data_IF_493540862690
#
_entry.id   IF_493540862690
#
_cell.length_a   1.000
_cell.length_b   1.000
_cell.length_c   1.000
_cell.angle_alpha   90.00
_cell.angle_beta   90.00
_cell.angle_gamma   90.00
#
_symmetry.space_group_name_H-M   'P 1'
#
loop_
_entity.id
_entity.type
_entity.pdbx_description
1 polymer ?
#
# COMPACT_ATOMS: atom_id res chain seq x y z
N UNK A 1 -30.98 -64.21 -23.52
CA UNK A 1 -29.83 -62.94 -23.96
C UNK A 1 -30.67 -61.86 -22.89
N UNK A 2 -29.63 -61.16 -22.77
CA UNK A 2 -29.50 -59.89 -22.20
C UNK A 2 -29.28 -59.84 -20.64
N UNK A 3 -28.43 -59.72 -20.00
CA UNK A 3 -28.02 -59.42 -18.37
C UNK A 3 -28.55 -58.13 -17.97
N UNK A 4 -28.29 -58.37 -16.39
CA UNK A 4 -28.77 -57.50 -15.71
C UNK A 4 -27.32 -56.35 -14.89
N UNK A 5 -27.13 -55.56 -15.31
CA UNK A 5 -26.06 -54.87 -14.92
C UNK A 5 -26.43 -53.74 -13.92
N UNK A 6 -26.48 -54.24 -12.34
CA UNK A 6 -26.71 -52.90 -11.75
C UNK A 6 -25.16 -52.18 -11.42
N UNK A 7 -25.33 -50.92 -11.04
CA UNK A 7 -24.42 -49.95 -10.85
C UNK A 7 -24.76 -49.60 -9.41
N UNK A 8 -23.78 -49.76 -8.46
CA UNK A 8 -23.80 -49.13 -7.37
C UNK A 8 -23.38 -47.87 -7.32
N UNK A 9 -23.58 -46.80 -6.43
CA UNK A 9 -22.66 -45.28 -6.61
C UNK A 9 -21.78 -45.62 -5.59
N UNK A 10 -20.37 -45.24 -6.48
CA UNK A 10 -18.80 -45.24 -5.83
C UNK A 10 -18.88 -44.26 -5.07
N UNK A 11 -18.64 -44.76 -3.60
CA UNK A 11 -18.15 -43.65 -2.54
C UNK A 11 -16.90 -43.63 -2.12
N UNK A 12 -16.17 -42.83 -3.18
CA UNK A 12 -14.85 -41.98 -2.77
C UNK A 12 -14.26 -40.63 -4.10
N UNK A 13 -14.09 -39.63 -3.07
CA UNK A 13 -13.80 -38.44 -3.50
C UNK A 13 -14.02 -37.32 -2.94
N UNK A 14 -14.03 -37.38 -1.43
CA UNK A 14 -14.00 -36.31 -0.45
C UNK A 14 -12.32 -36.18 -0.35
N UNK A 15 -11.51 -35.34 -1.24
CA UNK A 15 -10.38 -35.16 -0.58
C UNK A 15 -9.29 -33.80 -1.88
N UNK A 16 -10.00 -32.96 -2.26
CA UNK A 16 -9.54 -31.87 -2.82
C UNK A 16 -10.05 -30.35 -2.10
N UNK A 17 -10.63 -30.58 -1.50
CA UNK A 17 -11.11 -28.78 -1.17
C UNK A 17 -10.21 -28.13 -0.04
N UNK A 18 -9.03 -28.77 0.19
CA UNK A 18 -8.17 -28.68 1.32
C UNK A 18 -6.87 -27.79 0.90
N UNK A 19 -6.72 -27.59 -0.01
CA UNK A 19 -5.58 -26.56 -0.36
C UNK A 19 -5.34 -25.35 -0.88
N UNK A 20 -6.06 -24.39 -0.10
CA UNK A 20 -5.79 -23.02 -0.49
C UNK A 20 -5.80 -22.36 0.93
N UNK A 21 -4.83 -21.96 1.91
CA UNK A 21 -4.85 -21.60 2.99
C UNK A 21 -5.27 -19.59 2.38
N UNK A 22 -6.69 -19.21 2.49
CA UNK A 22 -6.94 -18.54 2.91
C UNK A 22 -7.14 -18.58 4.79
N UNK A 23 -6.37 -18.12 5.49
CA UNK A 23 -6.74 -17.70 6.47
C UNK A 23 -7.96 -16.21 6.46
N UNK A 24 -8.75 -16.13 6.80
CA UNK A 24 -9.00 -15.63 7.46
C UNK A 24 -8.47 -14.55 8.62
N UNK A 25 -8.14 -13.13 8.19
CA UNK A 25 -7.48 -11.94 8.75
C UNK A 25 -8.36 -12.22 9.99
N UNK A 26 -7.96 -12.49 11.50
CA UNK A 26 -8.58 -12.28 12.52
C UNK A 26 -8.22 -10.90 12.64
N UNK A 27 -8.76 -10.47 12.58
CA UNK A 27 -9.11 -8.74 13.36
C UNK A 27 -9.46 -9.16 14.64
N UNK A 28 -8.09 -9.05 15.24
CA UNK A 28 -7.89 -8.77 16.77
C UNK A 28 -7.70 -7.33 16.50
N UNK A 29 -9.00 -6.57 16.89
CA UNK A 29 -8.91 -5.40 17.37
C UNK A 29 -8.63 -5.69 18.64
N UNK A 30 -7.47 -4.90 19.36
CA UNK A 30 -6.92 -4.75 20.49
C UNK A 30 -8.31 -3.37 21.25
N UNK A 31 -9.00 -3.90 21.03
CA UNK A 31 -10.04 -3.08 21.99
C UNK A 31 -10.15 -3.51 23.45
N UNK A 32 -9.81 -2.33 24.14
CA UNK A 32 -9.26 -1.91 25.43
C UNK A 32 -10.67 -2.40 25.84
N UNK A 33 -11.20 -3.34 26.97
CA UNK A 33 -12.10 -3.53 27.19
C UNK A 33 -13.06 -2.22 28.64
N UNK A 34 -11.88 -1.70 28.81
CA UNK A 34 -12.16 -0.59 29.45
C UNK A 34 -13.43 0.68 29.42
N UNK A 35 -13.60 1.36 27.94
CA UNK A 35 -14.17 2.17 27.99
C UNK A 35 -16.15 1.66 27.39
N UNK A 36 -16.63 1.01 28.15
CA UNK A 36 -18.00 0.57 28.20
C UNK A 36 -19.12 1.41 29.04
N UNK A 37 -19.97 1.89 29.19
CA UNK A 37 -20.54 2.48 30.26
C UNK A 37 -20.09 3.89 31.34
N UNK A 38 -20.12 5.03 30.39
CA UNK A 38 -20.31 5.81 31.22
C UNK A 38 -20.93 7.05 29.75
N UNK A 39 -22.08 7.45 30.26
CA UNK A 39 -22.81 8.68 30.08
C UNK A 39 -22.20 8.80 28.38
N UNK A 40 -23.86 8.27 27.80
CA UNK A 40 -23.74 8.87 26.80
C UNK A 40 -24.40 10.10 26.62
N UNK A 41 -24.18 11.26 26.17
CA UNK A 41 -24.62 12.23 26.14
C UNK A 41 -25.57 12.34 25.44
N UNK A 42 -26.79 12.48 25.29
CA UNK A 42 -27.83 12.08 24.01
C UNK A 42 -28.17 13.54 23.69
N UNK A 43 -27.19 13.94 22.50
CA UNK A 43 -27.27 14.96 21.83
C UNK A 43 -28.37 14.72 20.70
N UNK A 44 -29.37 15.99 21.24
CA UNK A 44 -30.84 15.78 20.25
C UNK A 44 -30.46 15.52 19.04
N UNK A 45 -31.05 14.64 18.32
CA UNK A 45 -30.83 14.49 16.92
C UNK A 45 -30.84 15.40 15.74
N UNK A 46 -29.96 16.05 14.73
CA UNK A 46 -29.47 17.36 14.12
C UNK A 46 -29.23 16.54 12.55
N UNK A 47 -30.38 17.23 12.02
CA UNK A 47 -30.12 16.81 10.36
C UNK A 47 -28.17 17.38 10.23
N UNK A 48 -28.01 16.51 9.28
CA UNK A 48 -26.00 16.20 9.11
C UNK A 48 -25.79 17.40 8.10
N UNK A 49 -25.69 18.49 8.61
CA UNK A 49 -24.73 19.54 7.39
C UNK A 49 -23.08 19.06 7.29
N UNK A 50 -22.92 18.75 5.72
CA UNK A 50 -21.88 18.12 5.60
C UNK A 50 -20.79 19.16 5.51
N UNK A 51 -20.80 20.74 5.58
CA UNK A 51 -19.98 21.58 5.63
C UNK A 51 -18.49 21.52 4.60
N UNK A 52 -18.98 21.29 3.78
CA UNK A 52 -17.70 21.51 2.47
C UNK A 52 -17.82 22.26 1.71
N UNK A 53 -17.60 22.43 0.36
CA UNK A 53 -17.44 23.28 -0.34
C UNK A 53 -18.96 22.58 -1.41
N UNK A 54 -19.39 23.75 -2.54
CA UNK A 54 -20.42 22.85 -3.81
C UNK A 54 -19.44 22.14 -4.40
N UNK A 55 -18.37 22.16 -4.82
CA UNK A 55 -17.48 20.79 -5.61
C UNK A 55 -17.32 20.28 -5.38
N UNK A 56 -17.06 20.10 -3.73
CA UNK A 56 -16.67 19.11 -2.65
C UNK A 56 -18.01 18.17 -2.58
N UNK A 57 -19.24 18.84 -2.47
CA UNK A 57 -20.91 17.70 -2.33
C UNK A 57 -21.02 17.43 -3.75
N UNK A 58 -20.31 17.92 -4.93
CA UNK A 58 -20.70 17.34 -6.22
C UNK A 58 -20.06 16.12 -6.26
N UNK A 59 -18.78 16.21 -5.84
CA UNK A 59 -17.56 15.11 -5.92
C UNK A 59 -18.02 13.85 -4.65
N UNK A 60 -18.51 14.57 -3.78
CA UNK A 60 -18.78 13.15 -3.19
C UNK A 60 -20.09 12.40 -3.27
N UNK A 61 -21.06 13.40 -3.82
CA UNK A 61 -22.45 12.33 -4.27
C UNK A 61 -21.89 11.60 -5.98
N UNK A 62 -21.24 11.85 -6.36
CA UNK A 62 -20.55 11.60 -7.94
C UNK A 62 -20.05 10.16 -7.65
N UNK A 63 -19.14 10.52 -6.50
CA UNK A 63 -17.91 9.25 -6.08
C UNK A 63 -19.38 7.89 -5.41
N UNK A 64 -20.11 8.36 -4.42
CA UNK A 64 -21.15 7.68 -4.19
C UNK A 64 -22.01 7.12 -5.20
N UNK A 65 -22.37 7.79 -5.96
CA UNK A 65 -23.09 6.96 -7.56
C UNK A 65 -22.47 6.36 -8.44
N UNK A 66 -20.92 6.74 -8.55
CA UNK A 66 -19.92 5.59 -8.78
C UNK A 66 -20.07 4.07 -8.35
N UNK A 67 -19.82 4.11 -7.49
CA UNK A 67 -19.94 3.10 -6.05
C UNK A 67 -21.32 1.85 -6.60
N UNK A 68 -22.35 2.48 -6.23
CA UNK A 68 -23.71 1.81 -6.44
C UNK A 68 -23.47 1.97 -7.95
N UNK A 69 -23.33 2.08 -8.74
CA UNK A 69 -22.81 1.71 -10.68
C UNK A 69 -22.33 0.54 -10.11
N UNK A 70 -20.94 0.49 -9.78
CA UNK A 70 -20.12 -0.55 -9.54
C UNK A 70 -20.67 -2.21 -8.85
N UNK A 71 -21.26 -1.54 -8.00
CA UNK A 71 -22.03 -2.66 -7.33
C UNK A 71 -23.01 -3.31 -8.04
N UNK A 72 -23.77 -2.53 -8.79
CA UNK A 72 -24.43 -3.32 -9.75
C UNK A 72 -24.48 -4.37 -10.39
N UNK A 73 -23.16 -3.24 -11.05
CA UNK A 73 -22.20 -3.60 -12.73
C UNK A 73 -22.17 -5.31 -12.07
N UNK A 74 -21.49 -5.69 -11.13
CA UNK A 74 -20.75 -6.60 -10.41
C UNK A 74 -21.66 -7.44 -10.58
N UNK A 75 -22.62 -7.39 -10.57
CA UNK A 75 -23.45 -8.95 -10.54
C UNK A 75 -23.81 -9.33 -12.45
N UNK A 76 -23.43 -8.51 -13.29
CA UNK A 76 -23.64 -9.13 -14.59
C UNK A 76 -22.48 -9.78 -15.24
N UNK A 77 -22.73 -10.68 -15.89
CA UNK A 77 -21.92 -11.55 -16.71
C UNK A 77 -20.25 -11.51 -16.54
N UNK A 78 -19.52 -10.04 -17.15
CA UNK A 78 -18.10 -9.81 -16.97
C UNK A 78 -17.97 -9.27 -15.57
N UNK A 79 -19.37 -8.82 -14.99
CA UNK A 79 -19.26 -7.48 -14.24
C UNK A 79 -18.45 -7.66 -12.54
N UNK A 80 -18.12 -8.88 -11.98
CA UNK A 80 -17.41 -9.16 -11.25
C UNK A 80 -15.71 -9.31 -11.67
N UNK A 81 -15.66 -9.31 -12.76
CA UNK A 81 -14.24 -9.16 -12.96
C UNK A 81 -14.15 -8.18 -13.86
N UNK A 82 -14.43 -7.30 -14.02
CA UNK A 82 -14.34 -5.56 -14.39
C UNK A 82 -13.96 -5.07 -12.91
N UNK A 83 -14.55 -5.78 -11.92
CA UNK A 83 -14.69 -5.16 -10.36
C UNK A 83 -13.27 -5.27 -9.74
N UNK A 84 -13.09 -6.88 -9.91
CA UNK A 84 -11.83 -7.36 -9.52
C UNK A 84 -10.63 -6.74 -10.20
N UNK A 85 -10.22 -6.21 -11.53
CA UNK A 85 -9.66 -5.87 -12.33
C UNK A 85 -9.20 -4.17 -11.66
N UNK A 86 -10.83 -3.22 -10.93
CA UNK A 86 -10.71 -2.43 -11.06
C UNK A 86 -10.69 -2.09 -9.85
N UNK A 87 -10.59 -2.96 -8.52
CA UNK A 87 -10.23 -2.90 -7.43
C UNK A 87 -8.41 -3.39 -7.20
N UNK A 88 -7.79 -4.18 -7.91
CA UNK A 88 -6.64 -4.61 -7.60
C UNK A 88 -6.56 -5.77 -7.15
N UNK A 89 -7.61 -6.17 -7.00
CA UNK A 89 -8.01 -8.09 -6.17
C UNK A 89 -9.42 -8.82 -6.19
N UNK A 90 -9.28 -9.79 -6.29
CA UNK A 90 -10.67 -10.74 -6.23
C UNK A 90 -11.09 -10.04 -5.16
N UNK A 91 -12.67 -9.83 -5.20
CA UNK A 91 -14.00 -9.74 -4.61
C UNK A 91 -14.60 -10.73 -4.16
N UNK A 92 -16.08 -10.69 -3.65
CA UNK A 92 -16.95 -11.43 -3.80
C UNK A 92 -18.18 -9.97 -4.20
N UNK A 93 -18.71 -10.16 -4.51
CA UNK A 93 -19.96 -9.61 -5.37
C UNK A 93 -20.04 -7.78 -5.15
N UNK A 94 -19.51 -7.76 -4.19
CA UNK A 94 -19.26 -5.95 -4.39
C UNK A 94 -18.20 -5.82 -3.15
N UNK A 95 -17.54 -4.23 -3.44
CA UNK A 95 -16.37 -4.27 -2.54
C UNK A 95 -17.21 -3.40 -1.39
N UNK A 96 -16.77 -3.44 -0.10
CA UNK A 96 -16.80 -2.55 1.31
C UNK A 96 -16.94 -1.09 0.93
N UNK A 97 -17.26 -0.10 1.38
CA UNK A 97 -17.67 1.19 0.77
C UNK A 97 -16.23 1.96 1.34
N UNK A 98 -15.64 1.26 2.42
CA UNK A 98 -13.95 1.47 2.74
C UNK A 98 -12.78 1.28 1.77
N UNK A 99 -12.69 -0.25 1.79
CA UNK A 99 -12.32 -0.52 0.71
C UNK A 99 -11.64 0.36 -0.95
N UNK A 100 -13.45 0.50 -1.22
CA UNK A 100 -13.53 1.38 -2.19
C UNK A 100 -13.02 3.19 -1.99
N UNK A 101 -13.28 3.15 -0.87
CA UNK A 101 -12.56 4.59 -0.55
C UNK A 101 -10.99 4.83 -0.64
N UNK A 102 -10.39 3.68 0.50
CA UNK A 102 -8.97 3.15 0.07
C UNK A 102 -8.29 3.49 -1.22
N UNK A 103 -8.84 2.99 -1.95
CA UNK A 103 -8.51 2.86 -3.76
C UNK A 103 -8.61 4.33 -4.22
N UNK A 104 -9.18 5.56 -3.84
CA UNK A 104 -9.48 6.45 -4.74
C UNK A 104 -8.82 7.89 -3.63
N UNK A 105 -8.85 7.28 -2.46
CA UNK A 105 -8.42 8.62 -1.87
C UNK A 105 -7.49 8.21 -1.15
N UNK A 106 -6.26 8.78 -1.69
CA UNK A 106 -4.69 9.01 -0.95
C UNK A 106 -4.95 9.03 0.47
N UNK A 107 -3.95 8.16 1.26
CA UNK A 107 -4.18 8.76 2.70
C UNK A 107 -5.27 8.65 3.29
N UNK A 108 -6.27 7.88 3.15
CA UNK A 108 -7.39 7.21 4.34
C UNK A 108 -7.00 6.80 5.28
N UNK A 109 -7.78 6.94 6.21
CA UNK A 109 -7.33 6.75 7.64
C UNK A 109 -5.94 7.01 8.53
N UNK A 110 -4.60 8.04 7.64
CA UNK A 110 -3.65 8.90 8.43
C UNK A 110 -3.54 9.37 9.39
N UNK A 111 -4.62 9.80 9.78
CA UNK A 111 -4.97 10.54 10.84
C UNK A 111 -5.45 9.51 12.01
N UNK A 112 -4.83 9.60 13.35
CA UNK A 112 -5.39 8.93 14.24
C UNK A 112 -6.81 9.98 15.21
N UNK A 113 -7.81 9.31 14.72
CA UNK A 113 -8.99 10.27 15.70
C UNK A 113 -10.37 9.69 15.29
N UNK A 114 -11.67 9.63 16.28
CA UNK A 114 -12.52 9.54 15.42
C UNK A 114 -13.28 10.08 16.73
N UNK A 115 -14.43 11.24 16.51
CA UNK A 115 -15.71 11.75 17.18
C UNK A 115 -16.25 10.62 18.52
N UNK A 116 -16.64 10.26 19.18
CA UNK A 116 -17.92 9.63 20.05
C UNK A 116 -19.31 9.51 19.02
N UNK A 117 -19.61 8.66 18.74
CA UNK A 117 -20.64 8.27 17.98
C UNK A 117 -22.02 9.49 18.29
N UNK A 118 -22.81 10.39 17.64
CA UNK A 118 -23.73 10.65 17.74
C UNK A 118 -25.18 10.38 17.18
N UNK A 119 -26.12 10.74 17.31
CA UNK A 119 -27.40 10.31 16.45
C UNK A 119 -27.43 11.49 14.62
N UNK A 120 -27.75 11.09 14.33
CA UNK A 120 -27.97 12.74 12.66
C UNK A 120 -29.07 12.33 11.67
N UNK A 121 -29.79 12.82 11.33
CA UNK A 121 -30.63 12.62 9.80
C UNK A 121 -29.22 12.38 8.82
N UNK A 122 -29.24 11.64 7.63
CA UNK A 122 -27.89 11.67 7.02
C UNK A 122 -28.58 11.83 5.51
N UNK A 123 -28.41 12.83 4.65
CA UNK A 123 -28.65 12.40 3.51
C UNK A 123 -28.39 10.97 2.89
N UNK A 124 -28.42 10.16 1.93
CA UNK A 124 -27.80 8.89 1.47
C UNK A 124 -27.79 9.02 0.38
N UNK A 125 -27.32 10.20 -0.53
CA UNK A 125 -26.87 10.85 -1.65
C UNK A 125 -25.02 11.07 -1.28
N UNK A 126 -24.96 11.25 -0.33
CA UNK A 126 -23.35 11.30 0.31
C UNK A 126 -23.06 10.15 1.27
N UNK A 127 -23.61 9.19 0.96
CA UNK A 127 -23.24 7.83 1.97
C UNK A 127 -22.85 6.50 0.98
N UNK A 128 -21.91 6.18 1.20
CA UNK A 128 -21.35 5.10 0.62
C UNK A 128 -21.97 3.60 1.33
N UNK A 129 -23.24 3.15 0.70
CA UNK A 129 -23.98 1.67 1.22
C UNK A 129 -23.20 0.36 0.28
N UNK A 130 -23.62 -0.32 0.65
CA UNK A 130 -23.71 -1.16 -0.74
C UNK A 130 -24.79 -2.01 -0.39
N UNK A 131 -24.87 -2.26 -2.10
CA UNK A 131 -25.76 -3.52 -2.86
C UNK A 131 -25.67 -4.77 -3.04
N UNK A 132 -25.40 -5.62 -1.86
CA UNK A 132 -24.38 -6.83 -2.17
C UNK A 132 -25.84 -7.83 -1.94
N UNK A 133 -26.27 -8.11 -0.77
CA UNK A 133 -28.01 -8.89 -0.61
C UNK A 133 -29.02 -8.22 -0.19
N UNK A 134 -29.65 -8.46 -1.01
CA UNK A 134 -31.24 -7.75 -1.39
C UNK A 134 -30.77 -6.55 -1.95
N UNK A 135 -31.68 -6.49 -2.91
CA UNK A 135 -31.91 -4.82 -3.96
C UNK A 135 -32.84 -4.31 -3.43
N UNK A 136 -33.06 -3.08 -3.35
CA UNK A 136 -34.14 -2.19 -3.24
C UNK A 136 -35.60 -2.69 -3.98
N UNK A 137 -34.99 -3.35 -4.98
CA UNK A 137 -36.10 -3.92 -6.14
C UNK A 137 -36.73 -4.96 -5.80
N UNK A 138 -36.04 -6.21 -4.59
CA UNK A 138 -36.40 -7.38 -4.25
C UNK A 138 -37.93 -7.11 -2.82
N UNK A 139 -37.71 -5.92 -2.59
CA UNK A 139 -39.08 -5.71 -1.34
C UNK A 139 -40.07 -5.66 -2.59
N UNK A 140 -41.31 -6.19 -1.66
CA UNK A 140 -42.58 -5.74 -2.13
C UNK A 140 -43.11 -4.50 -1.92
N UNK A 141 -44.06 -3.84 -3.19
CA UNK A 141 -44.34 -2.50 -2.75
C UNK A 141 -44.98 -2.23 -1.73
N UNK A 142 -45.92 -3.02 -1.19
CA UNK A 142 -46.51 -2.88 0.40
C UNK A 142 -45.49 -2.67 1.09
N UNK A 143 -44.51 -3.15 1.33
CA UNK A 143 -43.60 -3.05 2.53
C UNK A 143 -42.82 -1.79 2.48
N UNK A 144 -42.80 -0.86 1.32
CA UNK A 144 -41.61 0.29 0.97
C UNK A 144 -41.93 1.08 1.58
N UNK A 145 -43.20 2.21 1.89
CA UNK A 145 -43.53 2.84 2.76
C UNK A 145 -43.54 2.67 4.25
N UNK A 146 -43.76 1.30 4.98
CA UNK A 146 -43.36 1.17 5.61
C UNK A 146 -41.65 1.26 6.74
N UNK A 147 -40.71 0.52 5.68
CA UNK A 147 -39.65 0.24 5.39
C UNK A 147 -38.67 1.87 5.59
N UNK A 148 -39.53 2.77 4.67
CA UNK A 148 -39.21 4.24 4.26
C UNK A 148 -39.62 5.04 5.95
N UNK A 149 -40.90 5.05 5.78
CA UNK A 149 -40.84 5.74 7.43
C UNK A 149 -39.78 5.63 8.70
N UNK A 150 -39.50 3.84 8.65
CA UNK A 150 -39.23 3.13 9.71
C UNK A 150 -37.44 3.77 9.76
N UNK A 151 -36.93 3.73 8.79
CA UNK A 151 -35.65 4.68 8.29
C UNK A 151 -35.07 5.52 8.17
N UNK A 152 -36.33 6.58 7.98
CA UNK A 152 -36.12 7.76 8.18
C UNK A 152 -36.49 8.53 10.10
N UNK A 153 -36.99 7.79 10.38
CA UNK A 153 -37.75 8.01 11.87
C UNK A 153 -36.53 7.08 13.27
N UNK A 154 -35.95 5.98 12.88
CA UNK A 154 -35.48 5.03 13.74
C UNK A 154 -34.16 5.29 13.77
N UNK A 155 -32.98 5.58 14.68
CA UNK A 155 -31.76 5.64 14.96
C UNK A 155 -31.08 3.92 15.00
N UNK A 156 -32.13 2.90 15.15
CA UNK A 156 -31.54 2.22 16.08
C UNK A 156 -30.24 1.99 17.23
N UNK A 157 -29.91 0.71 17.15
CA UNK A 157 -28.33 0.60 17.69
C UNK A 157 -27.45 0.63 16.56
N UNK A 158 -25.63 1.44 17.01
CA UNK A 158 -24.72 1.41 16.37
C UNK A 158 -24.52 0.12 15.89
N UNK A 159 -24.06 -0.71 16.29
CA UNK A 159 -24.08 -2.26 15.52
C UNK A 159 -25.00 -3.03 14.71
N UNK A 160 -25.86 -1.39 14.17
CA UNK A 160 -27.15 -1.91 13.09
C UNK A 160 -26.77 -0.89 11.93
N UNK A 161 -26.76 0.59 12.51
CA UNK A 161 -26.61 1.40 11.41
C UNK A 161 -25.38 2.80 12.25
N UNK A 162 -24.44 2.77 11.62
CA UNK A 162 -23.45 3.25 11.86
C UNK A 162 -22.48 4.16 10.68
N UNK A 163 -22.18 4.69 10.33
CA UNK A 163 -21.46 5.83 9.33
C UNK A 163 -20.28 6.40 10.25
N UNK A 164 -19.34 6.08 9.26
CA UNK A 164 -18.06 6.66 9.45
C UNK A 164 -18.09 7.81 8.61
N UNK A 165 -17.69 8.83 9.18
CA UNK A 165 -17.95 10.58 8.31
C UNK A 165 -16.82 11.22 8.16
N UNK A 166 -16.18 11.15 6.93
CA UNK A 166 -14.56 11.93 6.42
C UNK A 166 -15.18 13.69 6.54
N UNK A 167 -15.37 14.34 7.47
CA UNK A 167 -15.87 15.54 7.13
C UNK A 167 -15.18 16.44 6.39
N UNK A 168 -13.63 16.27 6.07
CA UNK A 168 -13.23 17.58 5.50
C UNK A 168 -13.50 16.88 3.88
N UNK A 169 -13.75 15.58 3.47
CA UNK A 169 -14.28 15.29 2.13
C UNK A 169 -15.63 15.44 2.03
N UNK A 170 -16.70 15.62 2.84
CA UNK A 170 -17.89 15.96 2.51
C UNK A 170 -19.06 14.40 2.66
N UNK A 171 -18.05 13.03 2.97
CA UNK A 171 -18.52 12.01 2.38
C UNK A 171 -18.39 10.92 3.84
N UNK A 172 -19.57 10.13 3.64
CA UNK A 172 -19.88 8.63 4.75
C UNK A 172 -19.56 7.59 4.16
N UNK A 173 -18.88 6.80 5.03
CA UNK A 173 -19.18 5.41 4.54
C UNK A 173 -19.99 4.78 5.39
N UNK A 174 -20.91 3.68 5.18
CA UNK A 174 -21.73 3.20 6.18
C UNK A 174 -21.30 1.56 6.67
N UNK A 175 -20.55 1.97 7.84
CA UNK A 175 -19.71 0.92 8.53
C UNK A 175 -21.10 -0.38 9.00
N UNK A 176 -22.00 0.18 9.53
CA UNK A 176 -23.11 -0.56 9.40
C UNK A 176 -24.52 -0.49 8.89
N UNK A 177 -25.32 -0.80 8.52
CA UNK A 177 -26.91 -0.40 7.57
C UNK A 177 -26.58 -0.08 6.11
N UNK A 178 -25.55 -0.46 5.54
CA UNK A 178 -25.40 -0.94 3.90
C UNK A 178 -26.49 -0.70 3.08
N UNK A 179 -27.33 -1.69 3.24
CA UNK A 179 -28.34 -1.95 2.80
C UNK A 179 -29.77 -0.71 2.68
N UNK A 180 -29.77 -0.16 4.03
CA UNK A 180 -30.51 1.13 4.54
C UNK A 180 -30.47 1.77 3.09
N UNK A 181 -28.69 2.27 3.26
CA UNK A 181 -28.48 3.55 2.44
C UNK A 181 -28.64 3.49 1.24
N UNK A 182 -28.79 1.76 0.30
CA UNK A 182 -29.01 1.57 -1.17
C UNK A 182 -30.56 1.53 -1.61
N UNK A 183 -31.44 1.32 -0.23
CA UNK A 183 -33.03 1.39 -0.46
C UNK A 183 -33.39 3.03 -0.68
N UNK A 184 -33.35 3.18 0.29
CA UNK A 184 -33.68 4.81 0.64
C UNK A 184 -33.26 6.04 -0.49
N UNK A 185 -31.81 4.83 -1.17
CA UNK A 185 -31.44 6.25 -2.28
C UNK A 185 -32.50 5.89 -3.64
N UNK A 186 -32.75 4.96 -3.71
CA UNK A 186 -33.62 3.52 -5.12
C UNK A 186 -35.01 4.69 -4.62
N UNK A 187 -35.24 4.99 -3.58
CA UNK A 187 -36.79 5.68 -3.48
C UNK A 187 -36.55 7.15 -3.21
N UNK A 188 -35.11 7.80 -3.40
CA UNK A 188 -35.36 9.36 -3.56
C UNK A 188 -35.53 9.69 -2.05
N UNK A 189 -35.35 8.87 -0.88
CA UNK A 189 -35.39 9.88 0.46
C UNK A 189 -34.36 10.28 0.83
N UNK A 190 -34.82 11.70 1.00
CA UNK A 190 -33.79 12.50 1.75
C UNK A 190 -33.00 12.73 2.82
N UNK A 191 -33.08 11.68 3.49
CA UNK A 191 -32.72 11.94 4.78
C UNK A 191 -32.88 10.24 5.90
N UNK A 192 -32.03 9.57 6.46
CA UNK A 192 -31.68 8.33 7.10
C UNK A 192 -31.35 8.79 8.66
N UNK A 193 -31.96 8.27 9.77
CA UNK A 193 -31.75 8.15 10.78
C UNK A 193 -30.62 7.29 10.87
N UNK A 194 -29.28 7.09 11.46
CA UNK A 194 -28.28 6.77 11.26
C UNK A 194 -27.12 7.47 12.67
N UNK A 195 -26.37 6.68 13.37
CA UNK A 195 -25.28 7.09 14.12
C UNK A 195 -23.84 7.20 13.21
N UNK A 196 -23.37 8.31 14.08
CA UNK A 196 -21.81 9.15 12.87
C UNK A 196 -21.32 9.10 14.20
N UNK A 197 -19.93 8.42 13.66
CA UNK A 197 -18.42 9.07 13.98
C UNK A 197 -17.72 9.72 12.84
N UNK A 198 -17.09 11.01 13.50
CA UNK A 198 -16.56 11.87 12.59
C UNK A 198 -14.84 11.34 12.74
N UNK A 199 -14.33 10.76 11.25
CA UNK A 199 -12.96 10.71 10.85
C UNK A 199 -12.32 11.84 10.77
N UNK A 200 -11.13 11.77 11.05
CA UNK A 200 -10.25 12.93 10.54
C UNK A 200 -9.86 12.59 9.28
N UNK A 201 -9.11 13.30 8.34
CA UNK A 201 -8.28 13.50 7.20
C UNK A 201 -6.92 14.65 6.57
N UNK A 202 -6.39 14.42 6.41
CA UNK A 202 -5.14 14.91 6.20
C UNK A 202 -5.47 16.66 5.65
N UNK A 203 -4.93 17.70 6.35
CA UNK A 203 -5.40 19.06 5.10
C UNK A 203 -5.27 19.25 3.95
N UNK A 204 -5.86 19.86 3.04
CA UNK A 204 -5.78 19.20 1.42
C UNK A 204 -4.05 20.13 1.09
N UNK A 205 -3.57 21.11 1.92
CA UNK A 205 -2.27 21.69 1.66
C UNK A 205 -0.95 20.73 2.23
N UNK A 206 -1.59 20.11 3.12
CA UNK A 206 -0.61 18.36 3.27
C UNK A 206 -0.44 17.76 2.43
N UNK A 207 -1.19 18.06 1.12
CA UNK A 207 -0.99 16.64 0.59
C UNK A 207 -0.82 17.54 -1.69
N UNK A 208 -0.27 16.87 -2.05
CA UNK A 208 0.34 17.00 -3.35
C UNK A 208 -0.11 15.73 -4.26
N UNK A 209 -0.73 16.11 -5.16
CA UNK A 209 -0.44 14.77 -6.17
C UNK A 209 0.41 15.11 -7.17
N UNK A 210 0.53 13.96 -7.81
CA UNK A 210 2.05 14.19 -8.91
C UNK A 210 1.97 13.52 -10.06
N UNK A 211 1.79 13.84 -10.96
CA UNK A 211 1.28 13.73 -12.19
C UNK A 211 2.44 13.19 -12.75
N UNK A 212 2.54 11.97 -13.44
CA UNK A 212 3.71 11.02 -13.94
C UNK A 212 4.41 12.11 -15.33
N UNK A 213 5.38 11.66 -15.75
CA UNK A 213 5.89 11.62 -16.90
C UNK A 213 5.48 10.68 -18.24
N UNK A 214 5.71 10.77 -19.04
CA UNK A 214 4.86 9.92 -20.22
C UNK A 214 5.75 8.34 -19.23
N UNK A 215 4.40 7.34 -19.13
CA UNK A 215 4.65 5.69 -19.09
C UNK A 215 4.73 5.90 -17.49
N UNK A 216 5.05 6.27 -16.65
CA UNK A 216 4.93 6.29 -15.23
C UNK A 216 3.59 6.22 -14.30
N UNK A 217 3.96 6.33 -12.85
CA UNK A 217 2.86 5.90 -11.80
C UNK A 217 2.42 7.62 -11.21
N UNK A 218 1.12 7.74 -11.20
CA UNK A 218 0.62 8.49 -10.54
C UNK A 218 0.78 8.67 -8.87
N UNK A 219 1.05 9.70 -8.28
CA UNK A 219 2.07 9.38 -7.08
C UNK A 219 0.76 10.63 -5.56
N UNK A 220 0.78 10.17 -4.87
CA UNK A 220 0.47 11.26 -3.97
C UNK A 220 1.47 11.60 -2.71
N UNK A 221 1.60 12.50 -2.33
CA UNK A 221 2.49 12.92 -1.48
C UNK A 221 1.97 13.81 -0.16
N UNK A 222 2.32 13.26 0.95
CA UNK A 222 1.69 13.91 2.45
C UNK A 222 3.24 14.50 2.81
N UNK A 223 2.76 15.47 2.88
CA UNK A 223 4.08 16.75 4.06
C UNK A 223 5.24 16.57 3.53
N UNK A 224 5.18 16.93 1.98
CA UNK A 224 6.85 16.23 1.35
C UNK A 224 7.17 15.17 1.72
N UNK A 225 6.70 13.99 2.54
CA UNK A 225 7.18 12.87 3.41
C UNK A 225 7.11 11.82 2.77
N UNK A 226 5.96 11.47 2.81
CA UNK A 226 5.42 10.31 3.02
C UNK A 226 4.46 10.08 1.48
N UNK A 227 5.26 8.92 0.48
CA UNK A 227 4.51 8.78 -1.08
C UNK A 227 3.36 7.73 -1.05
N UNK A 228 2.42 7.94 -1.51
CA UNK A 228 1.41 6.64 -2.09
C UNK A 228 1.23 6.62 -3.56
N UNK A 229 1.03 5.44 -3.97
CA UNK A 229 0.73 5.60 -5.36
C UNK A 229 -0.91 5.23 -5.56
N UNK A 230 -1.14 6.62 -6.55
CA UNK A 230 -2.85 6.71 -6.86
C UNK A 230 -3.01 5.66 -7.77
N UNK A 231 -4.03 4.61 -7.04
CA UNK A 231 -4.16 3.53 -7.86
C UNK A 231 -5.28 3.75 -9.14
N UNK A 232 -6.22 4.61 -9.01
CA UNK A 232 -7.37 5.13 -9.84
C UNK A 232 -6.79 6.61 -10.03
N UNK A 233 -5.85 6.87 -10.67
CA UNK A 233 -5.35 8.47 -10.89
C UNK A 233 -6.31 9.69 -11.16
N UNK A 234 -7.04 9.29 -12.07
CA UNK A 234 -8.00 10.02 -12.94
C UNK A 234 -9.69 10.43 -11.99
N UNK A 235 -10.16 9.15 -11.09
CA UNK A 235 -11.03 9.26 -10.09
C UNK A 235 -10.29 10.01 -9.10
N UNK A 236 -9.11 9.79 -8.80
CA UNK A 236 -8.47 9.66 -7.33
C UNK A 236 -8.18 11.95 -7.75
N UNK A 237 -7.59 11.88 -8.68
CA UNK A 237 -7.37 13.49 -9.37
C UNK A 237 -8.74 13.90 -9.32
N UNK A 238 -9.74 13.89 -9.62
CA UNK A 238 -10.89 14.86 -9.71
C UNK A 238 -11.58 15.12 -8.35
N UNK A 239 -11.41 14.00 -7.61
CA UNK A 239 -11.57 13.82 -5.97
C UNK A 239 -11.03 14.85 -5.29
N UNK A 240 -10.01 14.54 -5.31
CA UNK A 240 -8.73 15.44 -4.78
C UNK A 240 -8.35 17.27 -4.95
N UNK A 241 -8.89 17.05 -6.25
CA UNK A 241 -9.10 18.63 -6.82
C UNK A 241 -9.82 19.49 -6.52
N UNK A 242 -11.57 18.42 -6.36
CA UNK A 242 -12.18 19.42 -5.86
C UNK A 242 -12.43 19.51 -4.23
N UNK A 243 -11.49 18.72 -3.08
CA UNK A 243 -10.82 18.94 -2.24
C UNK A 243 -9.97 20.16 -1.54
N UNK A 244 -9.60 20.47 -2.55
CA UNK A 244 -8.52 21.49 -2.62
C UNK A 244 -6.83 21.20 -2.82
N UNK A 245 -7.06 19.82 -3.18
CA UNK A 245 -5.27 19.79 -3.51
C UNK A 245 -4.81 19.82 -4.71
N UNK A 246 -3.28 20.26 -4.71
CA UNK A 246 -2.52 20.83 -5.46
C UNK A 246 -2.32 20.07 -6.27
N UNK A 247 -1.65 19.72 -7.50
CA UNK A 247 -1.06 18.96 -8.44
C UNK A 247 -0.25 19.52 -9.30
N UNK A 248 1.31 18.95 -8.91
CA UNK A 248 2.80 18.92 -9.55
C UNK A 248 3.52 18.36 -10.38
N UNK A 249 3.87 18.40 -10.90
CA UNK A 249 5.35 17.58 -11.71
C UNK A 249 6.54 17.08 -10.48
N UNK A 250 6.92 15.77 -10.46
CA UNK A 250 8.37 15.78 -9.71
C UNK A 250 9.00 16.54 -9.42
N UNK A 251 9.61 17.17 -10.49
CA UNK A 251 10.32 18.42 -10.79
C UNK A 251 10.01 19.85 -10.23
N UNK A 252 9.13 20.19 -10.12
CA UNK A 252 8.43 21.13 -9.39
C UNK A 252 8.82 20.97 -8.03
N UNK A 253 8.57 19.60 -6.93
CA UNK A 253 9.15 19.62 -6.11
C UNK A 253 10.44 20.08 -5.14
N UNK A 254 10.51 20.78 -4.16
CA UNK A 254 12.16 21.01 -3.55
C UNK A 254 12.50 20.08 -2.57
N UNK A 255 13.52 19.85 -2.80
CA UNK A 255 14.38 18.74 -1.81
C UNK A 255 13.91 17.18 -1.18
N UNK A 256 13.45 16.54 -2.87
CA UNK A 256 12.80 15.23 -2.62
C UNK A 256 14.01 14.24 -3.47
N UNK A 257 14.14 13.27 -3.07
CA UNK A 257 15.06 12.24 -3.70
C UNK A 257 15.15 12.09 -4.78
N UNK A 258 16.12 11.53 -5.75
CA UNK A 258 15.76 11.23 -6.85
C UNK A 258 14.84 10.12 -7.39
N UNK A 259 13.71 10.65 -7.95
CA UNK A 259 12.48 10.09 -8.82
C UNK A 259 12.71 8.41 -8.78
N UNK A 260 13.76 8.26 -9.65
CA UNK A 260 14.12 6.76 -10.47
C UNK A 260 14.44 6.18 -9.05
N UNK A 261 14.54 6.43 -8.00
CA UNK A 261 14.98 5.71 -6.57
C UNK A 261 13.55 5.49 -6.22
N UNK A 262 12.75 6.75 -5.98
CA UNK A 262 11.32 6.69 -5.99
C UNK A 262 10.71 5.30 -6.20
N UNK A 263 10.44 5.81 -7.75
CA UNK A 263 9.73 5.06 -8.57
C UNK A 263 10.07 3.52 -7.89
N UNK A 264 11.58 2.58 -8.05
CA UNK A 264 12.43 1.89 -7.79
C UNK A 264 11.74 0.92 -6.58
N UNK A 265 11.50 2.09 -5.49
CA UNK A 265 11.42 1.43 -3.89
C UNK A 265 9.77 1.42 -3.74
N UNK A 266 9.01 1.89 -4.38
CA UNK A 266 7.46 1.86 -5.10
C UNK A 266 6.91 0.22 -5.10
N UNK A 267 8.13 0.05 -6.53
CA UNK A 267 7.88 -1.14 -7.67
C UNK A 267 8.57 -2.09 -6.32
N UNK A 268 9.18 -2.19 -5.36
CA UNK A 268 10.24 -3.27 -4.79
C UNK A 268 9.42 -3.73 -3.77
N UNK A 269 8.52 -2.76 -3.29
CA UNK A 269 8.00 -2.43 -1.98
C UNK A 269 6.43 -3.29 -2.32
N UNK A 270 6.27 -2.93 -3.71
CA UNK A 270 4.64 -3.44 -4.08
C UNK A 270 3.14 -2.66 -3.93
N UNK A 271 3.62 -1.29 -3.58
CA UNK A 271 2.74 -0.61 -3.21
C UNK A 271 1.58 -0.20 -4.26
N UNK A 272 1.50 -0.93 -5.33
CA UNK A 272 0.69 -0.97 -6.21
C UNK A 272 -0.71 -1.96 -5.40
N UNK A 273 -0.66 -2.74 -4.72
CA UNK A 273 -1.00 -3.62 -4.22
C UNK A 273 -2.03 -2.62 -2.90
N UNK A 274 -2.83 -2.98 -2.53
CA UNK A 274 -3.65 -2.85 -1.26
C UNK A 274 -3.08 -2.72 -0.17
N UNK A 275 -2.73 -2.04 0.76
CA UNK A 275 -1.83 -1.99 2.31
C UNK A 275 -2.29 -3.68 2.63
N UNK A 276 -1.62 -4.00 3.54
CA UNK A 276 -1.61 -5.36 4.34
C UNK A 276 -2.17 -5.03 5.59
N UNK A 277 -1.80 -3.46 6.36
CA UNK A 277 -1.73 -3.58 7.50
C UNK A 277 -2.09 -1.69 7.83
N UNK A 278 -2.69 -1.20 8.47
CA UNK A 278 -2.65 0.38 9.20
C UNK A 278 -1.25 0.52 9.41
N UNK A 279 -0.05 -0.04 9.18
CA UNK A 279 0.99 0.74 9.73
C UNK A 279 1.76 1.41 8.45
N UNK A 280 1.77 2.62 8.78
CA UNK A 280 2.45 3.90 7.74
C UNK A 280 3.74 3.11 7.27
N UNK A 281 4.34 1.91 7.50
CA UNK A 281 5.35 1.43 6.43
C UNK A 281 4.95 0.71 5.53
N UNK A 282 3.82 -0.25 5.63
CA UNK A 282 2.95 -1.05 4.91
C UNK A 282 2.13 -0.15 3.92
N UNK A 283 1.57 1.16 4.29
CA UNK A 283 0.75 2.06 3.72
C UNK A 283 1.44 3.33 2.71
N UNK A 284 2.89 3.68 3.47
CA UNK A 284 3.51 4.92 2.40
C UNK A 284 4.93 4.34 2.63
N UNK A 285 5.56 5.26 1.92
CA UNK A 285 7.11 5.32 0.96
C UNK A 285 7.37 6.57 1.80
N UNK A 286 8.48 6.73 3.25
CA UNK A 286 9.15 7.34 3.86
C UNK A 286 10.28 8.01 2.97
N UNK A 287 10.45 9.12 2.20
CA UNK A 287 11.20 9.94 1.75
C UNK A 287 12.45 9.97 2.27
N UNK A 288 11.93 10.39 3.63
CA UNK A 288 13.39 10.97 4.48
C UNK A 288 14.33 10.01 4.82
N UNK A 289 13.97 8.25 4.82
CA UNK A 289 14.32 7.14 4.65
C UNK A 289 15.51 7.03 3.97
N UNK A 290 14.51 7.37 2.73
CA UNK A 290 15.06 6.86 1.27
C UNK A 290 16.13 8.24 1.40
N UNK A 291 16.63 9.44 1.12
CA UNK A 291 17.05 9.93 0.83
C UNK A 291 17.95 9.87 2.45
N UNK A 292 17.98 9.91 3.48
CA UNK A 292 18.81 8.92 4.20
C UNK A 292 19.47 7.67 3.83
N UNK A 293 19.18 6.49 3.57
CA UNK A 293 19.55 5.66 2.56
C UNK A 293 20.70 6.30 1.29
N UNK A 294 19.79 7.42 0.72
CA UNK A 294 20.72 7.66 -0.26
C UNK A 294 22.11 8.28 0.32
N UNK A 295 22.21 9.30 0.72
CA UNK A 295 23.34 9.84 1.34
C UNK A 295 24.28 8.90 2.06
N UNK A 296 24.07 8.14 2.86
CA UNK A 296 24.90 6.71 3.50
C UNK A 296 25.59 6.17 2.60
N UNK A 297 24.63 6.16 1.21
CA UNK A 297 25.12 5.24 0.14
C UNK A 297 26.36 5.98 -0.80
N UNK A 298 25.83 7.53 -0.93
CA UNK A 298 26.81 8.14 -1.86
C UNK A 298 28.42 8.44 -0.72
N UNK A 299 28.05 8.25 0.90
CA UNK A 299 29.35 8.43 1.82
C UNK A 299 30.62 7.81 1.10
N UNK A 300 31.87 8.38 0.82
CA UNK A 300 32.66 7.90 -0.27
C UNK A 300 33.64 7.61 1.65
N UNK A 301 33.88 6.02 1.36
CA UNK A 301 34.82 4.63 2.34
C UNK A 301 35.93 4.22 1.99
N UNK A 302 36.67 4.25 2.29
CA UNK A 302 37.60 3.48 2.10
C UNK A 302 38.02 2.31 1.93
N UNK A 303 38.05 1.53 1.33
CA UNK A 303 38.02 -0.13 0.56
C UNK A 303 39.24 -0.82 0.24
N UNK A 304 39.21 -1.55 0.52
CA UNK A 304 40.83 -2.33 0.27
C UNK A 304 40.00 -3.53 -1.47
N UNK A 305 40.66 -3.92 -1.77
CA UNK A 305 40.90 -4.82 -2.61
C UNK A 305 39.61 -6.19 -2.91
N UNK A 306 40.21 -6.52 -1.25
CA UNK A 306 39.19 -7.39 -0.91
C UNK A 306 37.51 -7.09 -1.01
N UNK A 307 37.20 -5.85 -0.78
CA UNK A 307 35.99 -5.33 -0.44
C UNK A 307 35.39 -5.43 -1.47
N UNK A 308 35.53 -5.12 -2.89
CA UNK A 308 34.89 -4.72 -4.27
C UNK A 308 34.63 -5.79 -4.77
N UNK A 309 33.65 -5.79 -5.03
CA UNK A 309 33.20 -6.79 -5.44
C UNK A 309 32.54 -6.03 -6.83
N UNK A 310 32.75 -6.66 -8.58
CA UNK A 310 33.56 -7.93 -8.46
C UNK A 310 34.92 -8.26 -8.60
N UNK A 311 35.63 -7.21 -8.68
CA UNK A 311 37.33 -7.71 -8.51
C UNK A 311 37.98 -8.28 -7.12
N UNK A 312 37.17 -9.63 -6.42
CA UNK A 312 36.96 -10.21 -5.43
C UNK A 312 38.56 -11.49 -5.83
N UNK A 313 39.75 -10.43 -5.37
CA UNK A 313 40.73 -11.78 -6.00
C UNK A 313 40.63 -12.86 -6.03
N UNK A 314 40.44 -13.64 -6.41
CA UNK A 314 40.56 -15.02 -6.40
C UNK A 314 41.87 -15.00 -5.36
N UNK A 315 41.31 -15.49 -4.14
CA UNK A 315 42.70 -16.00 -2.84
C UNK A 315 43.64 -17.37 -3.24
N UNK A 316 43.33 -18.08 -4.20
CA UNK A 316 43.81 -18.90 -4.73
C UNK A 316 45.22 -18.31 -5.72
N UNK A 317 44.81 -17.93 -6.54
CA UNK A 317 45.22 -17.21 -7.46
C UNK A 317 46.36 -16.11 -7.09
N UNK A 318 45.88 -15.25 -6.23
CA UNK A 318 46.89 -14.25 -5.57
C UNK A 318 47.82 -14.35 -5.14
N UNK A 319 47.64 -15.81 -3.40
CA UNK A 319 48.76 -16.29 -3.02
C UNK A 319 49.57 -17.21 -3.55
N UNK A 320 48.99 -17.74 -4.44
CA UNK A 320 50.18 -19.17 -4.97
C UNK A 320 51.83 -18.39 -5.38
N UNK A 321 51.36 -17.07 -6.25
CA UNK A 321 52.97 -16.77 -6.28
C UNK A 321 53.64 -16.28 -5.20
N UNK A 322 52.84 -15.60 -4.37
CA UNK A 322 53.64 -15.17 -2.87
C UNK A 322 54.36 -16.29 -1.95
N UNK A 323 53.00 -17.50 -1.79
CA UNK A 323 53.99 -18.58 -0.63
C UNK A 323 55.10 -19.33 -1.90
N UNK A 324 55.11 -19.08 -3.48
CA UNK A 324 55.61 -20.07 -4.70
C UNK A 324 57.40 -19.01 -4.78
N UNK A 325 57.40 -17.29 -4.32
CA UNK A 325 58.37 -16.74 -4.07
C UNK A 325 59.33 -16.74 -2.77
N UNK A 326 57.87 -17.26 -1.93
CA UNK A 326 58.90 -17.17 0.47
C UNK A 326 59.14 -18.61 -0.46
N UNK A 327 58.97 -19.48 -0.31
CA UNK A 327 59.55 -21.01 -0.58
C UNK A 327 60.50 -21.23 -1.16
N UNK A 328 60.58 -20.89 -2.50
CA UNK A 328 61.85 -20.70 -3.37
C UNK A 328 63.44 -19.97 -2.70
N UNK A 329 62.83 -18.74 -2.10
CA UNK A 329 63.69 -17.38 -1.55
C UNK A 329 64.31 -18.74 0.11
N UNK A 330 63.32 -19.33 0.79
CA UNK A 330 63.89 -19.69 1.86
C UNK A 330 64.99 -21.09 1.25
N UNK A 331 64.37 -21.77 0.54
CA UNK A 331 65.13 -22.66 -0.20
C UNK A 331 66.52 -22.41 -0.25
N UNK A 332 66.69 -21.18 -1.46
CA UNK A 332 67.79 -20.84 -1.55
C UNK A 332 69.03 -20.38 -0.76
N UNK A 333 67.84 -19.76 0.67
CA UNK A 333 68.73 -19.49 1.43
C UNK A 333 69.36 -20.65 2.60
N UNK A 334 68.97 -21.77 2.41
CA UNK A 334 69.24 -23.01 2.91
C UNK A 334 70.59 -23.66 2.41
N UNK A 335 70.96 -23.15 1.22
CA UNK A 335 72.15 -23.70 0.08
C UNK A 335 73.18 -23.20 0.37
N UNK A 336 73.16 -22.02 1.49
CA UNK A 336 74.55 -21.83 2.15
C UNK A 336 75.70 -21.05 0.67
N UNK A 337 75.10 -20.36 -0.47
CA UNK A 337 76.37 -19.94 -0.93
C UNK A 337 76.14 -19.06 -2.01
N UNK A 338 77.36 -18.25 -1.83
CA UNK A 338 77.43 -17.18 -2.18
C UNK A 338 76.49 -16.23 -3.61
N UNK A 339 76.22 -17.16 -4.54
CA UNK A 339 75.60 -17.07 -5.77
C UNK A 339 74.13 -17.08 -5.59
N UNK A 340 73.80 -17.47 -4.39
CA UNK A 340 72.62 -18.15 -4.18
C UNK A 340 71.50 -16.91 -3.57
N UNK A 341 72.58 -16.34 -2.07
CA UNK A 341 71.90 -15.09 -1.70
C UNK A 341 71.55 -14.24 -2.17
N UNK A 342 71.92 -13.06 -3.19
CA UNK A 342 71.39 -12.28 -3.83
C UNK A 342 69.93 -12.23 -3.82
N UNK A 343 69.55 -13.48 -5.12
CA UNK A 343 68.52 -13.67 -5.36
C UNK A 343 67.17 -14.56 -4.61
N UNK A 344 67.82 -14.67 -3.58
CA UNK A 344 66.91 -15.12 -2.24
C UNK A 344 66.30 -13.98 -1.64
N UNK A 345 67.53 -12.86 -1.16
CA UNK A 345 66.87 -11.73 -0.68
C UNK A 345 65.70 -11.24 -1.64
N UNK A 346 66.26 -11.32 -2.80
CA UNK A 346 65.03 -10.64 -3.99
C UNK A 346 64.03 -11.31 -4.05
N UNK A 347 63.85 -12.48 -3.93
CA UNK A 347 62.50 -13.27 -3.89
C UNK A 347 61.72 -13.06 -2.50
N UNK A 348 62.39 -13.01 -1.19
CA UNK A 348 61.94 -12.50 -0.33
C UNK A 348 61.17 -11.07 0.09
N UNK A 349 61.85 -10.36 -0.77
CA UNK A 349 61.50 -8.89 -0.75
C UNK A 349 60.38 -9.02 -1.85
N UNK A 350 60.14 -9.57 -2.75
CA UNK A 350 59.02 -9.46 -3.55
C UNK A 350 57.73 -10.32 -2.89
N UNK A 351 57.94 -11.50 -2.44
CA UNK A 351 57.21 -12.21 -1.63
C UNK A 351 56.14 -11.07 -0.04
N UNK A 352 57.29 -9.79 0.54
CA UNK A 352 56.96 -9.61 1.23
C UNK A 352 56.05 -8.08 0.94
N UNK A 353 56.66 -7.28 -0.41
CA UNK A 353 56.28 -6.76 -1.29
C UNK A 353 54.62 -6.35 -1.39
N UNK A 354 54.38 -7.97 -2.74
CA UNK A 354 53.24 -8.55 -2.57
C UNK A 354 52.23 -9.04 -1.84
N UNK A 355 52.83 -9.23 -0.28
CA UNK A 355 52.16 -9.67 0.48
C UNK A 355 51.44 -8.01 1.59
N UNK A 356 52.26 -7.21 1.23
CA UNK A 356 51.71 -5.84 1.94
C UNK A 356 51.15 -4.97 0.80
N UNK A 357 51.47 -5.09 -0.03
CA UNK A 357 50.30 -4.46 -1.17
C UNK A 357 49.01 -4.33 -1.63
N UNK A 358 48.73 -5.76 -0.79
CA UNK A 358 47.00 -5.29 -0.83
C UNK A 358 46.86 -4.47 0.46
N UNK A 359 47.24 -4.91 1.47
CA UNK A 359 46.88 -4.14 2.78
C UNK A 359 47.50 -2.23 2.32
N UNK A 360 48.11 -1.95 1.73
CA UNK A 360 47.80 -0.73 0.77
C UNK A 360 47.29 0.20 -0.05
N UNK A 361 47.03 -0.82 -0.58
CA UNK A 361 45.92 -0.15 -2.03
C UNK A 361 44.50 0.04 -1.18
N UNK A 362 44.52 1.36 -1.03
CA UNK A 362 42.54 1.63 -0.86
C UNK A 362 42.75 2.23 -1.37
N UNK A 363 41.26 1.82 -1.86
CA UNK A 363 40.67 2.62 -2.89
C UNK A 363 38.93 3.89 -1.90
N UNK A 364 39.18 4.71 -2.81
CA UNK A 364 37.86 5.73 -2.33
C UNK A 364 37.03 5.39 -3.38
N UNK A 365 35.46 4.82 -2.51
CA UNK A 365 34.21 4.78 -3.21
C UNK A 365 32.96 5.28 -2.86
N UNK A 366 31.84 4.56 -3.31
CA UNK A 366 30.92 4.87 -2.47
C UNK A 366 30.35 4.08 -1.88
N UNK A 367 29.51 4.19 -0.33
CA UNK A 367 29.34 2.62 -0.31
C UNK A 367 28.73 1.50 -0.10
N UNK A 368 27.83 2.19 -1.52
CA UNK A 368 27.22 0.90 -2.24
C UNK A 368 27.50 0.59 -3.61
N UNK A 369 28.15 -0.22 -4.06
CA UNK A 369 28.83 -0.01 -5.97
C UNK A 369 28.04 -1.04 -6.38
N UNK A 370 26.86 -1.85 -4.79
CA UNK A 370 25.91 -2.91 -5.89
C UNK A 370 24.95 -2.41 -6.46
N UNK A 371 24.63 -1.04 -6.56
CA UNK A 371 22.85 -0.63 -7.35
C UNK A 371 23.22 0.12 -8.76
N UNK A 372 24.00 0.99 -9.02
CA UNK A 372 24.60 1.73 -10.17
C UNK A 372 24.48 1.17 -11.46
N UNK A 373 25.19 -0.56 -11.98
CA UNK A 373 26.33 -1.10 -12.15
C UNK A 373 25.60 -1.52 -13.72
N UNK A 374 23.97 -1.75 -13.60
CA UNK A 374 23.25 -2.49 -14.59
C UNK A 374 22.96 -1.56 -16.04
N UNK A 375 22.96 0.25 -15.54
CA UNK A 375 22.33 0.65 -16.63
C UNK A 375 23.70 1.05 -17.67
N UNK A 376 24.94 1.32 -17.13
CA UNK A 376 26.00 1.96 -17.75
C UNK A 376 26.89 1.38 -19.08
N UNK A 377 26.54 -0.23 -18.85
CA UNK A 377 27.28 -0.68 -19.54
C UNK A 377 26.37 -1.17 -21.16
N UNK A 378 26.60 -0.33 -22.42
CA UNK A 378 25.93 -1.14 -23.33
C UNK A 378 26.98 -1.25 -24.09
N UNK A 379 27.40 -2.15 -24.83
CA UNK A 379 28.90 -2.32 -25.72
C UNK A 379 29.38 -1.21 -26.50
#
# INVERSE_FOLDING_TARGET
MAARAAIQPDLHGDDQARRNGHQPCAFTAHQDPRFFMTDLQVVEPQQLELGVSSGMLEASAALCALKITLDRHARRFVGQAYLNDWMGGPGTCAFWGDEFLEVVIPFLRWEDGHSRPFQAFVDPRFVLGASIKGKPEDIAAAEVPSRIKKYAETFGSIDNVHYIWYRALGILCAHEGKHRVAFMRAHDQPAIAAWVSEAMYPDADRITIVKPDEGEEWLAILDGRYVQVLRRPEVSSAMMRAYGVKEARWRELVDMPDKDLVIQAVRQRNFHNQPRSSAEEDRALDLDELARKERSDAELVSRTIHDIEPFRLDWKRYWFPVIACMVVGILLKLFDSPKTDEPALVLLGVACGLAASMSLLKFWGPRSVAGRSRAFWRP
#
